data_IF_100492542016
#
_entry.id   IF_100492542016
#
_cell.length_a   1.000
_cell.length_b   1.000
_cell.length_c   1.000
_cell.angle_alpha   90.00
_cell.angle_beta   90.00
_cell.angle_gamma   90.00
#
_symmetry.space_group_name_H-M   'P 1'
#
loop_
_entity.id
_entity.type
_entity.pdbx_description
1 polymer ?
#
# COMPACT_ATOMS: atom_id res chain seq x y z
N UNK A 1 44.84 24.42 -21.23
CA UNK A 1 45.68 24.05 -22.90
C UNK A 1 44.83 22.75 -23.09
N UNK A 2 44.11 22.40 -24.22
CA UNK A 2 43.77 21.15 -24.68
C UNK A 2 44.40 20.90 -25.97
N UNK A 3 44.60 19.30 -26.07
CA UNK A 3 45.08 19.11 -27.16
C UNK A 3 44.05 17.88 -27.50
N UNK A 4 43.10 18.24 -28.79
CA UNK A 4 42.64 18.17 -30.21
C UNK A 4 43.97 16.68 -30.76
N UNK A 5 43.23 16.27 -31.41
CA UNK A 5 43.34 15.55 -32.71
C UNK A 5 43.67 14.23 -31.87
N UNK A 6 43.84 13.00 -32.89
CA UNK A 6 43.13 12.56 -34.30
C UNK A 6 42.45 11.71 -34.35
N UNK A 7 41.03 11.35 -35.45
CA UNK A 7 41.23 10.01 -36.19
C UNK A 7 41.80 9.39 -37.02
N UNK A 8 41.81 7.99 -36.81
CA UNK A 8 42.70 7.21 -38.21
C UNK A 8 41.14 7.02 -38.82
N UNK A 9 41.41 7.13 -39.90
CA UNK A 9 40.28 6.36 -41.49
C UNK A 9 40.75 5.46 -42.04
N UNK A 10 40.72 4.02 -41.73
CA UNK A 10 40.94 2.96 -42.22
C UNK A 10 39.87 1.92 -42.34
N UNK A 11 39.40 1.10 -43.50
CA UNK A 11 39.33 0.77 -44.57
C UNK A 11 38.36 0.29 -45.28
N UNK A 12 37.98 0.36 -46.69
CA UNK A 12 37.10 -0.29 -47.39
C UNK A 12 37.82 -1.87 -47.65
N UNK A 13 37.17 -2.55 -47.69
CA UNK A 13 36.89 -4.44 -47.89
C UNK A 13 35.52 -4.44 -48.67
N UNK A 14 35.95 -4.95 -49.74
CA UNK A 14 34.54 -5.74 -50.69
C UNK A 14 34.10 -6.96 -50.03
N UNK A 15 32.93 -7.28 -51.12
CA UNK A 15 32.22 -8.27 -51.39
C UNK A 15 31.82 -9.68 -50.11
N UNK A 16 30.96 -10.50 -50.38
CA UNK A 16 30.10 -10.48 -51.88
C UNK A 16 28.53 -10.30 -51.72
N UNK A 17 27.82 -10.51 -52.51
CA UNK A 17 26.18 -10.81 -52.98
C UNK A 17 25.88 -12.15 -52.24
N UNK A 18 25.23 -12.56 -51.60
CA UNK A 18 24.08 -13.81 -51.22
C UNK A 18 23.27 -13.34 -51.25
N UNK A 19 22.82 -13.94 -53.05
CA UNK A 19 21.22 -14.07 -53.47
C UNK A 19 20.53 -15.32 -52.08
N UNK A 20 19.77 -15.36 -51.61
CA UNK A 20 18.91 -15.78 -50.79
C UNK A 20 17.61 -15.93 -51.55
N UNK A 21 17.59 -17.15 -51.85
CA UNK A 21 15.71 -17.25 -52.13
C UNK A 21 14.99 -17.75 -51.23
N UNK A 22 14.38 -16.73 -50.86
CA UNK A 22 13.24 -17.09 -49.91
C UNK A 22 11.90 -17.65 -50.23
N UNK A 23 11.93 -18.87 -50.38
CA UNK A 23 10.64 -19.77 -50.77
C UNK A 23 9.56 -19.08 -49.80
N UNK A 24 8.45 -17.96 -50.54
CA UNK A 24 7.39 -17.62 -49.07
C UNK A 24 6.52 -18.68 -49.33
N UNK A 25 6.12 -19.47 -48.28
CA UNK A 25 5.36 -20.29 -47.98
C UNK A 25 3.98 -19.27 -46.96
N UNK A 26 3.14 -19.20 -47.93
CA UNK A 26 1.95 -18.36 -47.61
C UNK A 26 1.21 -18.45 -45.70
N UNK A 27 1.15 -17.81 -44.93
CA UNK A 27 0.02 -18.27 -43.89
C UNK A 27 -1.24 -18.86 -43.99
N UNK A 28 -1.39 -19.94 -43.15
CA UNK A 28 -2.82 -20.27 -43.39
C UNK A 28 -3.86 -19.15 -42.77
N UNK A 29 -4.98 -19.49 -43.36
CA UNK A 29 -5.91 -18.13 -42.87
C UNK A 29 -5.90 -18.24 -41.27
N UNK A 30 -5.93 -17.12 -40.28
CA UNK A 30 -6.74 -17.17 -39.30
C UNK A 30 -7.70 -17.27 -39.20
N UNK A 31 -8.41 -18.07 -38.16
CA UNK A 31 -9.78 -18.17 -37.63
C UNK A 31 -9.86 -17.09 -36.57
N UNK A 32 -10.91 -16.38 -37.03
CA UNK A 32 -11.22 -15.17 -36.24
C UNK A 32 -12.07 -15.90 -34.98
N UNK A 33 -11.34 -15.92 -33.52
CA UNK A 33 -11.63 -16.17 -32.26
C UNK A 33 -12.13 -15.00 -32.26
N UNK A 34 -13.91 -15.53 -31.92
CA UNK A 34 -14.61 -14.25 -31.42
C UNK A 34 -14.29 -13.90 -29.85
N UNK A 35 -13.66 -12.49 -29.56
CA UNK A 35 -13.09 -12.08 -28.07
C UNK A 35 -14.80 -11.96 -27.94
N UNK A 36 -15.82 -12.55 -27.13
CA UNK A 36 -16.22 -12.54 -25.97
C UNK A 36 -15.30 -12.09 -24.69
N UNK A 37 -15.70 -10.72 -24.74
CA UNK A 37 -15.02 -10.04 -22.61
C UNK A 37 -15.62 -10.85 -21.53
N UNK A 38 -14.65 -11.73 -21.18
CA UNK A 38 -15.19 -11.71 -19.72
C UNK A 38 -15.23 -11.10 -18.91
N UNK A 39 -16.91 -11.64 -18.31
CA UNK A 39 -17.48 -10.09 -17.47
C UNK A 39 -16.46 -10.17 -16.22
N UNK A 40 -16.27 -9.49 -15.81
CA UNK A 40 -15.37 -9.23 -14.41
C UNK A 40 -15.91 -9.97 -13.37
N UNK A 41 -15.39 -11.01 -12.60
CA UNK A 41 -15.92 -11.65 -11.76
C UNK A 41 -15.31 -10.89 -10.55
N UNK A 42 -16.29 -10.43 -9.70
CA UNK A 42 -15.72 -9.17 -8.80
C UNK A 42 -15.27 -10.43 -7.88
N UNK A 43 -13.62 -9.53 -7.45
CA UNK A 43 -12.74 -9.92 -6.41
C UNK A 43 -13.51 -10.01 -5.43
N UNK A 44 -14.57 -11.01 -4.74
CA UNK A 44 -15.26 -10.72 -3.44
C UNK A 44 -14.15 -11.03 -2.58
N UNK A 45 -13.69 -9.40 -1.76
CA UNK A 45 -12.96 -9.76 -0.28
C UNK A 45 -13.28 -10.35 0.48
N UNK A 46 -12.44 -11.73 0.72
CA UNK A 46 -13.03 -12.52 2.03
C UNK A 46 -11.77 -12.43 3.16
N UNK A 47 -12.22 -10.76 3.66
CA UNK A 47 -11.48 -10.26 4.63
C UNK A 47 -12.74 -10.25 5.92
N UNK A 48 -12.49 -10.09 7.27
CA UNK A 48 -13.38 -9.34 8.04
C UNK A 48 -13.81 -7.98 8.06
N UNK A 49 -14.84 -7.49 7.83
CA UNK A 49 -15.24 -5.48 8.46
C UNK A 49 -14.18 -5.27 9.47
N UNK A 50 -14.26 -6.18 10.50
CA UNK A 50 -13.31 -6.11 11.60
C UNK A 50 -11.78 -6.37 11.77
N UNK A 51 -10.68 -5.78 11.68
CA UNK A 51 -9.49 -6.79 12.49
C UNK A 51 -8.71 -5.99 13.29
N UNK A 52 -8.30 -6.46 14.07
CA UNK A 52 -6.55 -5.78 15.23
C UNK A 52 -5.47 -5.63 14.64
N UNK A 53 -5.37 -4.62 14.96
CA UNK A 53 -4.52 -3.90 14.72
C UNK A 53 -3.19 -4.43 14.73
N UNK A 54 -2.89 -5.73 15.62
CA UNK A 54 -1.62 -6.07 15.22
C UNK A 54 -1.48 -7.85 14.47
N UNK A 55 -2.86 -7.63 13.37
CA UNK A 55 -2.93 -8.63 12.71
C UNK A 55 -2.68 -8.54 11.16
N UNK A 56 -0.96 -7.20 11.59
CA UNK A 56 -0.59 -7.11 10.16
C UNK A 56 0.08 -7.92 9.86
N UNK A 57 0.78 -7.79 8.20
CA UNK A 57 1.40 -8.95 7.68
C UNK A 57 2.68 -8.69 7.91
N UNK A 58 3.23 -7.33 7.94
CA UNK A 58 4.54 -6.35 7.79
C UNK A 58 4.21 -5.06 8.22
N UNK A 59 5.74 -4.86 9.02
CA UNK A 59 5.44 -3.33 9.43
C UNK A 59 6.94 -3.52 9.47
N UNK A 60 7.29 -1.46 9.37
CA UNK A 60 8.61 -0.66 9.11
C UNK A 60 8.06 0.55 9.25
N UNK A 61 9.74 1.41 9.03
CA UNK A 61 9.67 2.56 8.38
C UNK A 61 10.89 3.49 9.30
N UNK A 62 11.08 4.53 9.13
CA UNK A 62 12.66 4.79 9.53
C UNK A 62 13.17 5.15 10.90
N UNK A 63 11.94 4.41 11.67
CA UNK A 63 12.11 4.28 13.37
C UNK A 63 12.09 2.40 13.27
N UNK A 64 11.59 1.90 12.96
CA UNK A 64 11.73 0.22 12.72
C UNK A 64 10.89 -0.12 12.74
N UNK A 65 9.33 0.31 12.84
CA UNK A 65 7.80 0.37 12.62
C UNK A 65 7.39 -0.11 13.89
N UNK A 66 5.86 -0.19 13.82
CA UNK A 66 5.17 -0.76 15.09
C UNK A 66 5.45 -1.91 15.92
N UNK A 67 5.19 -1.95 17.10
CA UNK A 67 5.53 -3.36 17.81
C UNK A 67 4.30 -3.98 18.45
N UNK A 68 3.54 -5.04 18.39
CA UNK A 68 2.61 -5.50 19.34
C UNK A 68 3.27 -5.52 20.82
N UNK A 69 1.94 -4.97 21.27
CA UNK A 69 1.92 -5.23 23.12
C UNK A 69 1.17 -5.56 23.71
N UNK A 70 0.76 -6.04 24.73
CA UNK A 70 -0.22 -6.31 25.80
C UNK A 70 -0.88 -5.11 26.26
N UNK A 71 -2.21 -5.15 25.88
CA UNK A 71 -3.06 -4.25 26.96
C UNK A 71 -4.66 -5.29 27.39
N UNK A 72 -4.32 -5.41 28.48
CA UNK A 72 -5.82 -5.85 29.05
C UNK A 72 -7.46 -5.29 28.76
N UNK A 73 -7.44 -3.92 28.29
CA UNK A 73 -8.45 -2.89 27.92
C UNK A 73 -8.76 -2.73 26.40
N UNK A 74 -8.15 -3.16 25.44
CA UNK A 74 -7.97 -3.02 24.01
C UNK A 74 -9.14 -4.73 23.40
N UNK A 75 -9.21 -4.77 22.14
CA UNK A 75 -9.76 -5.47 21.87
C UNK A 75 -8.64 -6.54 21.89
N UNK A 76 -8.90 -7.99 21.74
CA UNK A 76 -8.20 -9.21 21.80
C UNK A 76 -7.10 -8.93 22.62
N UNK A 77 -6.96 -7.80 23.55
CA UNK A 77 -5.94 -8.10 24.32
C UNK A 77 -4.77 -7.05 24.43
N UNK A 78 -4.42 -6.77 22.79
CA UNK A 78 -3.31 -5.94 22.19
C UNK A 78 -3.64 -4.80 21.67
N UNK A 79 -2.51 -4.47 20.91
CA UNK A 79 -2.42 -3.00 19.89
C UNK A 79 -1.06 -3.62 20.01
N UNK A 80 -1.24 -2.25 18.55
CA UNK A 80 0.38 -1.97 18.29
C UNK A 80 0.82 -0.42 18.74
N UNK A 81 2.27 -0.32 19.26
CA UNK A 81 2.71 0.65 19.84
C UNK A 81 3.87 0.83 19.70
N UNK A 82 4.78 2.03 19.56
CA UNK A 82 6.38 2.37 19.25
C UNK A 82 5.83 2.63 17.95
N UNK A 83 5.05 3.58 17.58
CA UNK A 83 4.34 4.01 16.62
C UNK A 83 5.05 5.46 16.53
N UNK A 84 5.91 5.60 15.67
CA UNK A 84 6.63 7.13 15.53
C UNK A 84 6.33 7.50 14.01
N UNK A 85 7.36 8.79 14.01
CA UNK A 85 6.97 9.49 12.20
C UNK A 85 7.50 8.66 11.32
N UNK A 86 6.61 8.05 10.57
CA UNK A 86 7.23 7.34 9.47
C UNK A 86 6.92 5.92 9.06
N UNK A 87 6.63 5.49 10.47
CA UNK A 87 6.40 3.91 10.34
C UNK A 87 5.11 3.67 9.84
N UNK A 88 4.65 2.20 9.98
CA UNK A 88 4.19 1.80 8.72
C UNK A 88 3.77 0.42 9.24
N UNK A 89 1.99 -0.42 8.61
CA UNK A 89 2.31 -1.74 8.61
C UNK A 89 1.20 -1.49 7.46
N UNK A 90 1.73 -3.11 7.15
CA UNK A 90 1.07 -3.94 5.99
C UNK A 90 -0.27 -4.56 6.17
N UNK A 91 -1.48 -4.13 5.79
CA UNK A 91 -2.74 -4.54 6.34
C UNK A 91 -3.24 -6.06 4.61
N UNK A 92 -2.23 -6.15 4.33
CA UNK A 92 -2.55 -7.37 3.24
C UNK A 92 -2.86 -6.64 2.27
N UNK A 93 -3.59 -7.78 1.53
CA UNK A 93 -4.48 -7.68 0.32
C UNK A 93 -5.22 -6.40 0.55
N UNK A 94 -5.91 -6.01 -0.32
CA UNK A 94 -7.64 -5.22 -0.11
C UNK A 94 -8.28 -5.03 -1.54
N UNK A 95 -9.75 -5.01 -1.93
CA UNK A 95 -10.39 -4.33 -3.24
C UNK A 95 -10.89 -2.67 -2.66
N UNK A 96 -9.85 -1.45 -2.72
CA UNK A 96 -10.46 -0.23 -2.47
C UNK A 96 -11.97 0.04 -2.83
N UNK A 97 -12.26 0.04 -3.97
CA UNK A 97 -13.02 0.30 -4.63
C UNK A 97 -14.53 -0.41 -4.02
N UNK A 98 -14.36 -1.78 -2.78
CA UNK A 98 -15.40 -1.80 -2.01
C UNK A 98 -15.34 -1.56 -0.45
N UNK A 99 -14.58 -0.76 -0.78
CA UNK A 99 -14.44 -0.12 1.01
C UNK A 99 -14.43 1.56 1.08
N UNK A 100 -15.75 2.11 1.48
CA UNK A 100 -16.57 3.19 1.73
C UNK A 100 -15.28 4.22 2.57
N UNK A 101 -15.19 3.76 3.94
CA UNK A 101 -14.46 3.78 5.26
C UNK A 101 -13.34 3.02 5.67
N UNK A 102 -12.57 3.59 6.55
CA UNK A 102 -12.11 2.74 7.33
C UNK A 102 -12.23 3.94 9.28
N UNK A 103 -12.76 2.84 10.01
CA UNK A 103 -12.31 3.80 11.19
C UNK A 103 -11.41 2.82 12.26
N UNK A 104 -10.51 3.97 12.86
CA UNK A 104 -9.78 3.05 13.46
C UNK A 104 -9.60 3.66 15.31
N UNK A 105 -9.32 2.52 15.98
CA UNK A 105 -10.02 3.42 17.30
C UNK A 105 -8.18 2.99 17.65
N UNK A 106 -7.83 4.25 18.39
CA UNK A 106 -6.05 4.52 18.81
C UNK A 106 -6.63 5.80 20.03
N UNK A 107 -5.23 5.59 20.69
CA UNK A 107 -5.20 6.10 21.94
C UNK A 107 -3.91 6.94 21.84
N UNK A 108 -4.11 7.85 22.21
CA UNK A 108 -2.69 8.78 22.36
C UNK A 108 -2.12 9.32 23.66
N UNK A 109 -1.37 9.13 24.03
CA UNK A 109 -0.41 9.77 25.38
C UNK A 109 0.69 10.67 25.09
N UNK A 110 0.83 10.50 23.64
CA UNK A 110 1.85 11.69 22.86
C UNK A 110 1.19 12.88 22.03
N UNK A 111 2.00 13.30 20.95
CA UNK A 111 1.74 14.63 20.25
C UNK A 111 0.57 14.14 19.42
N UNK A 112 -0.31 12.94 19.07
CA UNK A 112 -0.74 12.50 18.07
C UNK A 112 -0.64 12.33 16.42
N UNK A 113 -1.10 12.41 15.62
CA UNK A 113 -0.93 12.45 14.21
C UNK A 113 -1.92 11.80 12.99
N UNK A 114 -1.42 11.60 12.21
CA UNK A 114 -1.98 11.19 11.18
C UNK A 114 -2.24 9.48 10.92
N UNK A 115 -3.28 8.85 10.89
CA UNK A 115 -3.26 7.37 9.85
C UNK A 115 -3.70 7.76 8.42
N UNK A 116 -2.47 7.41 7.63
CA UNK A 116 -2.87 7.16 5.90
C UNK A 116 -2.97 5.78 5.21
N UNK A 117 -4.03 5.89 4.65
CA UNK A 117 -3.90 4.79 4.19
C UNK A 117 -3.85 4.71 2.67
N UNK A 118 -2.48 4.06 2.07
CA UNK A 118 -1.84 3.72 0.92
C UNK A 118 -1.83 2.69 0.06
N UNK A 119 -2.13 2.52 -1.07
CA UNK A 119 -2.33 1.25 -2.21
C UNK A 119 -0.85 1.20 -2.11
N UNK A 120 -1.15 -0.07 -2.59
CA UNK A 120 0.77 -1.09 -3.02
C UNK A 120 1.89 -1.07 -2.34
N UNK A 121 2.60 -0.13 -1.57
CA UNK A 121 3.40 0.55 -0.98
C UNK A 121 3.43 1.72 0.31
N UNK A 122 4.22 2.07 1.54
CA UNK A 122 3.97 2.95 2.16
C UNK A 122 4.13 4.60 1.74
N UNK A 123 4.69 4.42 0.01
CA UNK A 123 5.00 5.71 -0.48
C UNK A 123 3.82 5.93 -1.43
N UNK A 124 2.91 4.74 -1.80
CA UNK A 124 1.76 4.72 -2.68
C UNK A 124 1.01 5.93 -2.63
N UNK A 125 0.17 5.59 -3.71
CA UNK A 125 -1.38 6.78 -4.29
C UNK A 125 -2.02 6.74 -2.22
N UNK A 126 -2.50 7.72 -1.99
CA UNK A 126 -3.34 7.77 -1.02
C UNK A 126 -4.27 7.29 -1.20
N UNK A 127 -5.19 6.65 -0.74
CA UNK A 127 -6.49 6.18 -0.56
C UNK A 127 -7.63 7.33 0.76
N UNK A 128 -6.81 7.77 1.67
CA UNK A 128 -7.59 8.44 2.86
C UNK A 128 -6.70 8.54 3.65
N UNK A 129 -7.45 9.46 4.75
CA UNK A 129 -6.45 9.74 5.89
C UNK A 129 -7.32 10.32 7.21
N UNK A 130 -7.32 9.94 8.32
CA UNK A 130 -7.53 10.42 9.37
C UNK A 130 -6.72 10.89 10.50
N UNK A 131 -7.36 12.14 11.35
CA UNK A 131 -6.33 12.79 12.65
C UNK A 131 -6.67 11.54 13.57
N UNK A 132 -5.53 11.55 14.46
CA UNK A 132 -5.66 10.83 15.53
C UNK A 132 -5.04 12.15 16.54
N UNK A 133 -5.98 12.74 17.49
CA UNK A 133 -5.60 13.48 18.32
C UNK A 133 -4.84 13.28 19.23
N UNK A 134 -4.21 14.01 20.28
CA UNK A 134 -4.01 13.77 21.96
C UNK A 134 -5.65 13.45 22.39
N UNK A 135 -5.48 11.99 22.77
CA UNK A 135 -6.45 11.52 23.39
C UNK A 135 -6.68 11.87 24.95
N UNK A 136 -6.03 12.22 25.95
CA UNK A 136 -5.71 12.37 27.41
C UNK A 136 -5.16 11.71 27.76
N UNK A 137 -4.30 10.50 26.97
CA UNK A 137 -3.66 9.57 27.22
C UNK A 137 -3.76 7.91 26.51
N UNK A 138 -2.60 6.47 27.05
CA UNK A 138 -2.63 5.98 26.50
C UNK A 138 -4.13 4.75 26.24
N UNK A 139 -4.84 5.45 27.79
CA UNK A 139 -5.87 4.57 28.19
C UNK A 139 -7.48 5.37 27.79
N UNK A 140 -7.32 6.32 27.04
CA UNK A 140 -8.26 6.86 26.50
C UNK A 140 -8.62 6.74 24.94
N UNK A 141 -8.86 5.91 24.22
CA UNK A 141 -9.24 5.51 22.82
C UNK A 141 -10.12 6.77 22.46
N UNK A 142 -10.22 7.10 21.01
CA UNK A 142 -11.35 7.50 20.09
C UNK A 142 -10.96 6.48 18.96
N UNK A 143 -12.24 6.81 18.85
CA UNK A 143 -12.23 6.08 17.15
C UNK A 143 -12.78 6.84 15.86
N UNK A 144 -11.63 7.62 15.59
CA UNK A 144 -12.01 8.65 14.01
C UNK A 144 -12.20 7.71 12.83
N UNK A 145 -12.57 8.56 11.97
CA UNK A 145 -12.96 7.54 10.96
C UNK A 145 -12.35 8.48 8.92
N UNK A 146 -12.03 7.52 8.67
CA UNK A 146 -11.81 8.46 7.10
C UNK A 146 -12.35 7.95 5.67
N UNK A 147 -12.84 8.55 5.21
CA UNK A 147 -13.34 7.57 3.91
C UNK A 147 -12.61 7.96 2.96
N UNK A 148 -12.30 6.25 2.19
CA UNK A 148 -11.57 5.95 1.37
C UNK A 148 -11.86 6.02 -0.38
N UNK A 149 -10.83 6.37 -0.87
CA UNK A 149 -11.02 6.60 -2.01
C UNK A 149 -10.47 5.37 -3.23
N UNK A 150 -10.56 5.08 -4.40
CA UNK A 150 -9.77 3.80 -4.98
C UNK A 150 -10.60 2.90 -6.23
N UNK A 151 -10.01 2.48 -6.90
CA UNK A 151 -10.36 2.00 -7.58
C UNK A 151 -10.74 0.82 -7.34
N UNK A 152 -12.31 0.10 -8.32
CA UNK A 152 -11.81 -1.52 -8.42
C UNK A 152 -10.50 -2.56 -8.43
N UNK A 153 -10.36 -3.77 -8.14
CA UNK A 153 -9.08 -4.35 -8.21
C UNK A 153 -8.55 -4.56 -6.79
N UNK A 154 -7.33 -5.52 -6.75
CA UNK A 154 -7.04 -6.12 -5.54
C UNK A 154 -5.16 -5.50 -5.35
N UNK A 155 -5.33 -4.66 -4.56
CA UNK A 155 -4.06 -3.93 -4.32
C UNK A 155 -3.46 -4.10 -2.62
N UNK A 156 -2.26 -3.72 -2.17
CA UNK A 156 -1.92 -3.93 -0.62
C UNK A 156 -2.16 -2.83 -0.46
N UNK A 157 -2.50 -2.71 0.95
CA UNK A 157 -2.85 -1.43 1.59
C UNK A 157 -2.04 -1.31 2.74
N UNK A 158 -1.82 -0.31 2.87
CA UNK A 158 -1.02 0.22 4.05
C UNK A 158 -1.16 1.37 5.30
N UNK A 159 -1.55 1.34 6.29
CA UNK A 159 -1.39 1.98 6.69
C UNK A 159 -0.19 2.83 7.86
N UNK A 160 0.35 4.30 7.50
CA UNK A 160 1.40 4.76 7.30
C UNK A 160 1.01 6.07 8.36
N UNK A 161 1.86 5.91 9.22
CA UNK A 161 1.75 6.84 10.69
C UNK A 161 2.32 7.96 10.66
N UNK A 162 1.94 9.27 10.80
CA UNK A 162 2.62 10.55 10.19
C UNK A 162 2.43 11.82 11.43
N UNK A 163 3.62 12.47 11.89
CA UNK A 163 3.40 13.60 12.67
C UNK A 163 4.94 14.40 12.42
N UNK A 164 5.27 14.96 11.56
CA UNK A 164 6.69 15.41 11.15
C UNK A 164 7.33 16.18 12.32
N UNK A 165 6.48 16.63 13.12
CA UNK A 165 6.53 17.38 14.43
C UNK A 165 7.15 16.09 15.75
N UNK A 166 6.84 14.78 15.55
CA UNK A 166 7.94 13.94 16.06
C UNK A 166 9.68 14.08 16.26
N UNK A 167 10.07 14.07 17.13
CA UNK A 167 11.64 13.63 17.50
C UNK A 167 11.52 12.30 18.36
N UNK A 168 12.65 11.84 18.14
CA UNK A 168 13.23 10.84 18.80
C UNK A 168 13.54 11.64 20.50
N UNK A 169 13.10 10.14 20.91
CA UNK A 169 13.61 10.66 22.71
C UNK A 169 12.35 11.63 23.42
N UNK A 170 10.50 11.68 22.25
CA UNK A 170 9.83 12.14 22.79
C UNK A 170 8.61 10.67 22.92
N UNK A 171 7.82 10.84 22.97
CA UNK A 171 6.66 10.25 23.27
C UNK A 171 5.94 9.97 21.58
N UNK A 172 6.07 8.03 21.39
CA UNK A 172 5.27 7.87 20.49
C UNK A 172 4.13 8.73 20.14
N UNK A 173 3.65 8.52 18.80
CA UNK A 173 2.19 9.43 18.40
C UNK A 173 1.12 9.02 18.69
N UNK A 174 0.43 7.76 18.86
CA UNK A 174 -0.50 7.21 19.13
C UNK A 174 -0.26 5.28 19.52
N UNK A 175 -1.02 4.66 20.03
CA UNK A 175 -1.34 3.25 19.89
C UNK A 175 -2.68 2.79 18.95
N UNK A 176 -2.53 1.65 18.44
CA UNK A 176 -3.63 0.92 17.74
C UNK A 176 -4.52 0.00 18.02
N UNK A 177 -5.72 -0.02 18.59
CA UNK A 177 -6.08 -1.15 18.73
C UNK A 177 -6.33 -1.99 17.95
N UNK A 178 -7.71 -1.39 16.81
CA UNK A 178 -8.43 -1.66 15.58
C UNK A 178 -8.58 -1.13 14.40
N UNK A 179 -8.76 -1.60 13.13
CA UNK A 179 -9.56 -1.05 12.24
C UNK A 179 -10.60 -1.61 11.49
N UNK A 180 -11.67 -1.05 11.42
CA UNK A 180 -13.38 -1.46 11.11
C UNK A 180 -13.34 -1.01 9.62
N UNK A 181 -13.39 -1.49 8.65
CA UNK A 181 -13.86 -1.89 7.04
C UNK A 181 -15.38 -1.61 6.78
N UNK A 182 -15.84 -0.44 6.43
CA UNK A 182 -17.28 -0.58 5.97
C UNK A 182 -17.16 -0.15 4.84
N UNK A 183 -17.99 -0.52 3.84
CA UNK A 183 -18.34 -1.05 2.76
C UNK A 183 -19.33 -1.96 1.97
N UNK A 184 -19.82 -2.12 0.92
CA UNK A 184 -21.01 -2.64 0.24
C UNK A 184 -20.47 -4.29 0.58
N UNK A 185 -19.15 -4.41 0.36
CA UNK A 185 -18.85 -5.89 0.68
C UNK A 185 -18.51 -6.18 2.27
N UNK A 186 -17.91 -5.06 2.71
CA UNK A 186 -18.23 -5.91 4.17
C UNK A 186 -19.38 -5.83 5.02
N UNK A 187 -20.48 -5.54 4.65
CA UNK A 187 -21.87 -5.76 4.99
C UNK A 187 -22.74 -7.38 5.36
N UNK A 188 -21.44 -8.06 4.05
CA UNK A 188 -21.91 -10.02 4.02
C UNK A 188 -23.39 -9.66 3.00
N UNK A 189 -23.60 -9.47 1.67
CA UNK A 189 -24.79 -10.49 1.23
C UNK A 189 -25.42 -11.74 1.59
#
# INVERSE_FOLDING_TARGET
MPPRDLLPLAALTLCPVLTFCLLATSPPPAHAASSRTPAAVPVTWPQPAFREAEWFTMTGGTHGGAVTAHRAGDSGGRRITEIEDGDWIDLGAVSPGSIDSVTVRAASGGIGGTVEFRAGSPAGPLLGSLTVPFTGGWDRPASPTARLTGAAGGVRLFAVFANPAWRAGTADLFAVDWFRFDGPAADGG
#
